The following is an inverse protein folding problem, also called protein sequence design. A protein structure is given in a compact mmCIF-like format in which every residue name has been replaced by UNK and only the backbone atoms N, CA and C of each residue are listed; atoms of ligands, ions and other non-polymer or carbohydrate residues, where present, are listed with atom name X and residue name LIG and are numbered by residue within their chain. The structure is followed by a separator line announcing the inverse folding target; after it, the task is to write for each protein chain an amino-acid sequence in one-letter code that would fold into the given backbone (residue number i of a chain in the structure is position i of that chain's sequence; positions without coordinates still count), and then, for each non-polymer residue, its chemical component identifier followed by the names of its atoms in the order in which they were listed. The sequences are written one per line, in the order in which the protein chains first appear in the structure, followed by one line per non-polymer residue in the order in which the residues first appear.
data_IF_958640587804
#
_entry.id   IF_958640587804
#
_cell.length_a   1.000
_cell.length_b   1.000
_cell.length_c   1.000
_cell.angle_alpha   90.00
_cell.angle_beta   90.00
_cell.angle_gamma   90.00
#
_symmetry.space_group_name_H-M   'P 1'
#
loop_
_entity.id
_entity.type
_entity.pdbx_description
1 polymer ?
#
# COMPACT_ATOMS: atom_id res chain seq x y z
N UNK A 1 -8.44 -12.52 -7.98
CA UNK A 1 -8.12 -12.05 -6.44
C UNK A 1 -7.40 -12.44 -5.46
N UNK A 2 -6.86 -11.54 -5.16
CA UNK A 2 -5.39 -11.46 -3.48
C UNK A 2 -6.73 -10.38 -2.53
N UNK A 3 -6.26 -11.85 -1.11
CA UNK A 3 -6.41 -11.02 -0.16
C UNK A 3 -4.86 -10.44 0.31
N UNK A 4 -5.04 -9.17 1.61
CA UNK A 4 -4.01 -8.32 1.89
C UNK A 4 -4.56 -7.53 3.37
N UNK A 5 -3.06 -7.73 3.51
CA UNK A 5 -3.17 -6.82 5.25
C UNK A 5 -2.23 -5.33 5.34
N UNK A 6 -2.44 -4.51 5.65
CA UNK A 6 -1.67 -3.58 5.56
C UNK A 6 -1.66 -2.90 6.95
N UNK A 7 -0.50 -3.51 7.84
CA UNK A 7 0.01 -2.66 8.92
C UNK A 7 0.94 -1.28 9.49
N UNK A 8 0.40 -0.59 10.48
CA UNK A 8 1.48 0.29 10.18
C UNK A 8 1.65 0.54 11.50
N UNK A 9 2.88 1.05 11.98
CA UNK A 9 3.67 0.93 13.19
C UNK A 9 4.53 2.29 13.52
N UNK A 10 4.11 3.08 14.39
CA UNK A 10 4.51 4.84 14.14
C UNK A 10 4.99 5.76 13.34
N UNK A 11 3.61 5.84 12.64
CA UNK A 11 3.16 6.66 11.20
C UNK A 11 2.96 7.75 11.81
N UNK A 12 2.38 9.21 11.43
CA UNK A 12 1.93 10.20 11.59
C UNK A 12 0.25 9.98 11.55
N UNK A 13 -0.12 9.67 10.18
CA UNK A 13 -1.69 9.40 9.70
C UNK A 13 -0.98 8.62 8.46
N UNK A 14 -2.80 7.85 8.12
CA UNK A 14 -2.80 7.06 6.61
C UNK A 14 -4.10 7.36 6.13
N UNK A 15 -3.98 7.95 4.93
CA UNK A 15 -5.10 8.27 4.11
C UNK A 15 -5.37 7.57 2.65
N UNK A 16 -4.00 7.01 2.30
CA UNK A 16 -4.26 6.29 1.07
C UNK A 16 -3.08 5.36 0.72
N UNK A 17 -3.51 4.42 -0.13
CA UNK A 17 -2.84 3.33 -0.22
C UNK A 17 -2.43 3.12 -1.25
N UNK A 18 -1.64 2.30 -2.31
CA UNK A 18 -1.61 1.78 -3.36
C UNK A 18 -0.37 0.62 -3.67
N UNK A 19 -0.56 -0.19 -4.52
CA UNK A 19 0.57 -0.51 -5.09
C UNK A 19 1.41 0.19 -6.54
N UNK A 20 2.57 0.12 -6.55
CA UNK A 20 3.40 0.35 -7.60
C UNK A 20 4.47 -0.53 -8.54
N UNK A 21 4.73 -0.23 -9.39
CA UNK A 21 5.40 -0.78 -10.12
C UNK A 21 6.91 -0.35 -10.41
N UNK A 22 7.88 -1.13 -9.75
CA UNK A 22 9.36 -0.45 -10.16
C UNK A 22 10.32 -0.17 -8.92
N UNK A 23 11.41 -0.22 -8.72
CA UNK A 23 12.28 -0.44 -7.50
C UNK A 23 11.73 0.96 -6.90
N UNK A 24 11.86 0.27 -5.09
CA UNK A 24 11.38 1.06 -3.91
C UNK A 24 12.29 2.23 -3.86
N UNK A 25 11.66 4.09 -4.27
CA UNK A 25 12.80 5.11 -4.51
C UNK A 25 12.49 5.72 -5.92
N UNK A 26 11.78 5.14 -6.50
CA UNK A 26 11.16 5.29 -8.17
C UNK A 26 9.99 6.12 -7.98
N UNK A 27 9.24 7.42 -8.16
CA UNK A 27 8.41 7.76 -8.63
C UNK A 27 7.67 6.48 -10.06
N UNK A 28 6.89 5.83 -9.81
CA UNK A 28 6.09 5.31 -10.68
C UNK A 28 4.84 4.91 -10.54
N UNK A 29 4.49 4.65 -11.64
CA UNK A 29 2.76 4.52 -11.86
C UNK A 29 2.25 3.58 -11.04
N UNK A 30 0.70 4.14 -10.31
CA UNK A 30 0.23 3.15 -9.52
C UNK A 30 -0.84 2.05 -10.78
N UNK A 31 -0.13 0.69 -10.03
CA UNK A 31 -1.05 -0.32 -10.45
C UNK A 31 -2.13 -0.88 -9.92
N UNK A 32 -1.87 -0.59 -8.62
CA UNK A 32 -3.35 -0.97 -8.28
C UNK A 32 -3.54 -0.05 -6.55
N UNK A 33 -5.39 0.13 -6.91
CA UNK A 33 -5.47 0.72 -5.33
C UNK A 33 -5.81 -0.24 -3.87
N UNK A 34 -5.38 0.28 -2.82
CA UNK A 34 -5.68 -0.67 -1.73
C UNK A 34 -6.28 -0.09 -0.75
N UNK A 35 -6.29 1.54 -0.42
CA UNK A 35 -7.01 2.43 0.56
C UNK A 35 -7.00 3.71 0.06
N UNK A 36 -8.51 3.69 -0.40
CA UNK A 36 -8.32 5.53 -0.82
C UNK A 36 -9.83 5.55 -0.36
N UNK A 37 -10.35 7.24 -0.70
CA UNK A 37 -11.68 7.66 -0.63
C UNK A 37 -12.94 6.56 -1.31
N UNK A 38 -14.04 6.43 -0.28
CA UNK A 38 -14.14 7.36 0.74
C UNK A 38 -13.87 6.66 1.83
N UNK A 39 -12.72 5.82 2.07
CA UNK A 39 -12.03 5.09 3.46
C UNK A 39 -11.73 6.68 4.33
N UNK A 40 -11.18 6.21 5.60
CA UNK A 40 -11.97 7.84 6.66
C UNK A 40 -9.83 7.65 6.97
N UNK A 41 -9.43 8.98 7.37
CA UNK A 41 -8.11 8.84 7.71
C UNK A 41 -8.00 8.17 8.67
N UNK A 42 -7.14 7.58 9.13
CA UNK A 42 -6.58 7.38 10.36
C UNK A 42 -6.10 8.86 11.51
N UNK A 43 -6.09 8.77 12.83
CA UNK A 43 -5.51 9.68 13.75
C UNK A 43 -4.43 9.94 13.74
N UNK A 44 -3.70 10.92 14.33
CA UNK A 44 -2.67 10.82 14.55
C UNK A 44 -1.94 10.07 15.27
N UNK A 45 -0.59 9.81 15.19
CA UNK A 45 0.53 8.56 16.03
C UNK A 45 -0.11 7.48 15.84
N UNK A 46 -1.08 7.02 14.76
CA UNK A 46 -1.34 6.11 14.15
C UNK A 46 -0.12 4.63 14.46
N UNK A 47 -0.76 3.68 14.98
CA UNK A 47 -0.21 2.01 14.45
C UNK A 47 -1.45 1.47 15.02
N UNK A 48 -0.93 0.03 14.03
CA UNK A 48 -1.97 -0.84 13.93
C UNK A 48 -2.72 -0.96 12.59
N UNK A 49 -3.30 -2.00 12.21
CA UNK A 49 -4.10 -2.43 11.36
C UNK A 49 -4.75 -1.45 10.46
N UNK A 50 -4.69 -0.86 9.37
CA UNK A 50 -5.51 0.33 9.14
C UNK A 50 -6.48 -0.77 7.66
N UNK A 51 -5.91 -1.71 7.34
CA UNK A 51 -7.19 -2.38 6.00
C UNK A 51 -7.01 -4.03 6.45
N UNK A 52 -7.53 -4.73 6.13
CA UNK A 52 -7.73 -5.65 5.57
C UNK A 52 -8.66 -6.09 4.83
N UNK A 53 -8.72 -6.72 3.69
CA UNK A 53 -9.60 -6.58 2.31
C UNK A 53 -9.22 -7.62 1.25
N UNK A 54 -10.14 -7.79 0.27
CA UNK A 54 -9.68 -8.66 -0.95
C UNK A 54 -10.10 -7.50 -2.21
N UNK A 55 -9.22 -7.64 -2.59
CA UNK A 55 -8.74 -7.22 -4.00
C UNK A 55 -9.05 -8.08 -5.58
N UNK A 56 -9.48 -7.40 -6.56
CA UNK A 56 -9.81 -7.99 -7.76
C UNK A 56 -8.21 -7.43 -8.80
N UNK A 57 -6.84 -7.77 -9.32
CA UNK A 57 -5.65 -7.15 -9.49
C UNK A 57 -6.47 -8.21 -11.02
N UNK A 58 -5.00 -7.51 -12.08
CA UNK A 58 -5.00 -7.90 -13.34
C UNK A 58 -3.67 -9.26 -13.25
N UNK A 59 -3.67 -10.09 -14.02
CA UNK A 59 -3.02 -11.02 -14.17
C UNK A 59 -1.19 -10.78 -14.20
N UNK A 60 -1.40 -9.42 -14.75
CA UNK A 60 0.01 -8.64 -14.99
C UNK A 60 0.30 -7.92 -13.82
N UNK A 61 -0.37 -7.55 -12.85
CA UNK A 61 -0.32 -7.24 -11.27
C UNK A 61 0.39 -9.01 -10.65
N UNK A 62 -0.31 -9.29 -10.91
CA UNK A 62 0.00 -10.61 -10.21
C UNK A 62 1.55 -11.13 -10.36
N UNK A 63 1.80 -11.14 -11.69
CA UNK A 63 3.17 -11.46 -12.28
C UNK A 63 4.64 -10.41 -11.78
N UNK A 64 4.22 -8.88 -11.50
CA UNK A 64 5.09 -8.58 -11.06
C UNK A 64 5.05 -8.03 -9.60
N UNK A 65 4.33 -8.82 -8.81
CA UNK A 65 4.09 -8.83 -7.68
C UNK A 65 4.68 -10.47 -7.37
N UNK A 66 4.85 -11.05 -8.01
CA UNK A 66 5.60 -12.57 -7.88
C UNK A 66 6.95 -12.34 -8.59
N UNK A 67 7.53 -10.91 -9.11
CA UNK A 67 8.66 -10.85 -9.33
C UNK A 67 9.33 -9.58 -8.72
N UNK A 68 8.56 -9.43 -7.43
CA UNK A 68 9.02 -8.44 -6.40
C UNK A 68 9.51 -7.52 -6.89
N UNK A 69 8.98 -6.65 -8.44
CA UNK A 69 8.85 -5.86 -8.68
C UNK A 69 8.12 -4.47 -8.08
N UNK A 70 7.36 -4.56 -7.04
CA UNK A 70 6.21 -3.95 -6.34
C UNK A 70 6.69 -3.28 -5.27
N UNK A 71 6.24 -2.70 -4.92
CA UNK A 71 5.93 -2.13 -3.62
C UNK A 71 4.56 -1.16 -2.94
N UNK A 72 4.09 -1.67 -2.05
CA UNK A 72 3.31 -0.50 -1.39
C UNK A 72 3.54 0.68 -0.84
N UNK A 73 2.81 1.98 -1.27
CA UNK A 73 3.21 2.90 -1.23
C UNK A 73 1.81 3.55 -0.10
N UNK A 74 2.22 4.18 1.11
CA UNK A 74 0.99 4.77 1.85
C UNK A 74 1.53 6.28 2.18
N UNK A 75 0.45 7.01 1.50
CA UNK A 75 0.33 8.45 2.05
C UNK A 75 0.44 8.91 3.36
N UNK A 76 0.51 9.51 4.30
CA UNK A 76 0.39 10.54 5.24
C UNK A 76 0.49 11.79 5.24
N UNK A 77 0.46 12.27 6.20
CA UNK A 77 -0.12 14.00 6.44
C UNK A 77 1.24 14.33 6.61
N UNK A 78 1.95 13.80 6.71
CA UNK A 78 3.50 14.47 6.80
C UNK A 78 4.40 14.17 5.54
N UNK A 79 4.00 13.04 4.81
CA UNK A 79 4.59 13.06 3.63
C UNK A 79 3.22 12.64 2.70
N UNK A 80 2.43 13.45 1.81
CA UNK A 80 1.15 13.42 0.83
C UNK A 80 1.54 12.98 0.03
N UNK A 81 2.94 13.09 -0.23
CA UNK A 81 3.99 11.86 -1.79
C UNK A 81 4.38 10.36 -1.03
N UNK A 82 3.51 10.66 -0.53
CA UNK A 82 4.13 9.02 -0.04
C UNK A 82 5.16 8.66 1.05
N UNK A 83 4.99 7.90 2.08
CA UNK A 83 5.62 8.04 3.34
C UNK A 83 6.19 6.70 3.22
N UNK A 84 5.77 5.48 2.81
CA UNK A 84 6.27 4.54 3.79
C UNK A 84 6.28 3.78 2.31
N UNK A 85 7.58 2.91 1.63
CA UNK A 85 7.70 2.03 0.80
C UNK A 85 7.97 0.55 1.74
N UNK A 86 6.41 -0.09 1.77
CA UNK A 86 6.53 -1.58 2.67
C UNK A 86 6.71 -2.63 1.22
N UNK A 87 7.72 -3.79 1.55
CA UNK A 87 7.65 -4.60 0.74
C UNK A 87 6.38 -5.56 0.76
N UNK A 88 5.80 -6.66 -0.15
CA UNK A 88 4.65 -7.32 0.28
C UNK A 88 5.03 -8.55 0.57
N UNK A 89 4.77 -9.07 1.66
CA UNK A 89 4.79 -10.42 2.37
C UNK A 89 3.69 -11.12 1.95
N UNK A 90 3.80 -12.51 1.18
CA UNK A 90 2.72 -13.25 0.93
C UNK A 90 2.61 -14.64 2.43
N UNK A 91 1.57 -13.96 2.88
CA UNK A 91 1.19 -15.36 3.89
C UNK A 91 0.28 -16.42 3.15
N UNK A 92 0.66 -17.53 3.19
CA UNK A 92 0.40 -18.27 2.98
C UNK A 92 -0.99 -18.97 3.76
#
# INVERSE_FOLDING_TARGET
MITYRIELSNIDSAFLAHIHHGPAGTSSGIIQNLYIPPRPSTDLNFSGLLIEDTVTVTDAVLTQMRADTTYVNVHTKLNPGGEIRGQLFRFQ
#
